data_IF_501118736453
#
_entry.id   IF_501118736453
#
_cell.length_a   1.000
_cell.length_b   1.000
_cell.length_c   1.000
_cell.angle_alpha   90.00
_cell.angle_beta   90.00
_cell.angle_gamma   90.00
#
_symmetry.space_group_name_H-M   'P 1'
#
loop_
_entity.id
_entity.type
_entity.pdbx_description
1 polymer ?
#
# COMPACT_ATOMS: atom_id res chain seq x y z
N UNK A 1 8.44 8.22 12.37
CA UNK A 1 8.74 6.70 12.80
C UNK A 1 7.80 6.20 14.18
N UNK A 2 7.35 6.43 15.12
CA UNK A 2 6.72 5.68 16.50
C UNK A 2 5.14 5.45 15.57
N UNK A 3 4.41 6.60 14.87
CA UNK A 3 3.11 6.19 14.48
C UNK A 3 2.84 5.49 13.30
N UNK A 4 4.07 5.08 12.70
CA UNK A 4 4.10 3.79 11.91
C UNK A 4 3.91 2.95 12.19
N UNK A 5 5.05 2.41 13.36
CA UNK A 5 4.64 0.74 14.00
C UNK A 5 3.37 1.10 14.73
N UNK A 6 2.90 1.96 16.00
CA UNK A 6 1.56 2.06 15.89
C UNK A 6 0.74 1.24 15.03
N UNK A 7 0.34 2.15 14.19
CA UNK A 7 -0.65 2.01 13.26
C UNK A 7 -0.31 0.77 12.35
N UNK A 8 0.93 0.08 11.87
CA UNK A 8 1.15 -0.99 11.30
C UNK A 8 0.30 -2.37 12.24
N UNK A 9 0.86 -2.03 13.76
CA UNK A 9 0.42 -3.05 14.73
C UNK A 9 -1.36 -3.11 15.03
N UNK A 10 -2.08 -1.72 14.89
CA UNK A 10 -3.05 -2.00 14.71
C UNK A 10 -4.23 -2.26 13.46
N UNK A 11 -3.70 -2.69 12.05
CA UNK A 11 -3.68 -2.71 10.73
C UNK A 11 -3.46 -4.62 10.74
N UNK A 12 -2.76 -4.90 11.17
CA UNK A 12 -2.23 -6.29 11.61
C UNK A 12 -3.24 -6.82 12.62
N UNK A 13 -3.85 -6.17 13.95
CA UNK A 13 -3.91 -7.13 14.69
C UNK A 13 -5.90 -7.29 14.12
N UNK A 14 -6.74 -6.11 13.60
CA UNK A 14 -7.47 -6.13 12.79
C UNK A 14 -7.68 -6.34 11.63
N UNK A 15 -6.84 -6.48 10.75
CA UNK A 15 -6.92 -7.34 9.44
C UNK A 15 -7.59 -8.49 9.42
N UNK A 16 -7.08 -9.39 9.71
CA UNK A 16 -7.71 -11.26 9.93
C UNK A 16 -9.16 -11.33 10.11
N UNK A 17 -9.87 -9.98 10.71
CA UNK A 17 -11.30 -9.73 11.08
C UNK A 17 -11.95 -9.09 9.45
N UNK A 18 -11.46 -8.27 8.73
CA UNK A 18 -12.09 -7.94 7.54
C UNK A 18 -11.52 -8.50 7.04
N UNK A 19 -10.66 -9.58 6.26
CA UNK A 19 -10.54 -10.77 5.19
C UNK A 19 -11.62 -11.64 5.68
N UNK A 20 -12.22 -12.23 7.15
CA UNK A 20 -13.23 -13.20 7.31
C UNK A 20 -14.27 -12.64 6.71
N UNK A 21 -14.67 -11.27 7.32
CA UNK A 21 -15.79 -10.86 7.11
C UNK A 21 -16.42 -9.94 5.01
N UNK A 22 -15.14 -10.41 4.37
CA UNK A 22 -14.72 -10.27 3.17
C UNK A 22 -15.28 -8.71 2.69
N UNK A 23 -14.33 -7.99 3.62
CA UNK A 23 -14.32 -6.63 3.23
C UNK A 23 -12.76 -6.16 2.78
N UNK A 24 -12.90 -7.00 1.98
CA UNK A 24 -11.32 -6.95 0.49
C UNK A 24 -11.29 -5.41 0.24
N UNK A 25 -12.42 -4.89 0.10
CA UNK A 25 -11.63 -2.86 -0.14
C UNK A 25 -11.37 -2.36 0.51
N UNK A 26 -11.66 -2.34 1.83
CA UNK A 26 -11.48 -1.80 3.16
C UNK A 26 -9.63 -2.24 3.39
N UNK A 27 -9.75 -3.47 3.42
CA UNK A 27 -8.17 -4.00 3.60
C UNK A 27 -7.76 -3.38 2.43
N UNK A 28 -7.33 -3.38 1.41
CA UNK A 28 -6.94 -2.85 0.44
C UNK A 28 -6.41 -1.55 0.73
N UNK A 29 -7.39 -0.47 1.17
CA UNK A 29 -7.15 0.65 1.42
C UNK A 29 -6.20 0.67 2.41
N UNK A 30 -6.82 0.05 3.53
CA UNK A 30 -5.43 -0.15 4.66
C UNK A 30 -4.01 -0.43 3.72
N UNK A 31 -3.67 -1.29 3.31
CA UNK A 31 -2.49 -1.73 2.32
C UNK A 31 -2.00 -0.33 1.71
N UNK A 32 -2.79 0.86 0.85
CA UNK A 32 -2.75 1.68 -0.03
C UNK A 32 -2.23 2.97 1.82
N UNK A 33 -2.92 3.19 2.36
CA UNK A 33 -2.41 3.75 3.95
C UNK A 33 -1.38 3.44 4.48
N UNK A 34 -1.08 2.10 4.54
CA UNK A 34 0.67 1.42 4.97
C UNK A 34 1.65 2.11 4.17
N UNK A 35 1.28 1.75 2.58
CA UNK A 35 2.34 2.40 2.22
C UNK A 35 2.82 3.73 1.66
N UNK A 36 1.63 4.36 1.70
CA UNK A 36 1.50 6.11 2.23
C UNK A 36 2.91 6.37 3.54
N UNK A 37 3.02 5.53 4.67
CA UNK A 37 3.87 5.46 5.26
C UNK A 37 5.27 5.36 5.13
N UNK A 38 5.77 4.41 3.79
CA UNK A 38 6.94 4.51 3.19
C UNK A 38 6.90 5.41 2.49
N UNK A 39 6.13 6.07 1.36
CA UNK A 39 6.43 6.66 0.54
C UNK A 39 7.70 8.04 0.95
N UNK A 40 8.23 8.53 -0.40
CA UNK A 40 8.77 9.53 -0.17
C UNK A 40 8.07 10.63 -1.23
N UNK A 41 7.84 9.97 -2.34
CA UNK A 41 6.99 11.21 -2.81
C UNK A 41 5.27 10.52 -3.57
N UNK A 42 5.01 11.64 -4.39
CA UNK A 42 3.45 11.06 -4.51
C UNK A 42 3.31 11.36 -6.39
N UNK A 43 2.72 10.53 -7.27
CA UNK A 43 3.09 11.24 -8.51
C UNK A 43 1.54 11.13 -9.35
N UNK A 44 1.06 11.99 -9.84
CA UNK A 44 0.24 12.22 -10.44
C UNK A 44 -0.48 11.73 -12.00
N UNK A 45 -1.54 11.77 -12.43
CA UNK A 45 -1.67 11.27 -14.26
C UNK A 45 -0.71 11.66 -15.18
N UNK A 46 -0.46 12.76 -14.69
CA UNK A 46 0.47 13.79 -15.56
C UNK A 46 2.20 13.16 -15.90
N UNK A 47 2.69 11.98 -14.67
CA UNK A 47 3.35 12.06 -14.50
C UNK A 47 4.37 12.79 -13.62
N UNK A 48 4.19 13.54 -12.94
CA UNK A 48 4.79 14.56 -12.29
C UNK A 48 4.98 13.94 -10.97
N UNK A 49 5.90 14.50 -10.43
CA UNK A 49 6.22 13.82 -9.13
C UNK A 49 6.32 15.16 -7.65
N UNK A 50 5.63 14.66 -6.92
CA UNK A 50 5.72 15.47 -5.35
C UNK A 50 6.65 15.15 -3.96
N UNK A 51 7.09 15.46 -3.13
CA UNK A 51 7.52 14.82 -2.10
C UNK A 51 6.12 14.66 -1.14
N UNK A 52 6.37 13.47 -0.51
CA UNK A 52 5.35 12.80 0.29
C UNK A 52 5.94 13.60 1.61
N UNK A 53 4.70 13.93 2.39
CA UNK A 53 4.84 14.72 4.23
C UNK A 53 4.10 14.43 4.88
N UNK A 54 3.43 13.92 6.04
CA UNK A 54 2.66 13.69 6.68
C UNK A 54 3.18 14.73 7.87
N UNK A 55 2.11 15.67 8.98
CA UNK A 55 2.27 16.40 9.50
C UNK A 55 1.73 15.56 11.25
N UNK A 56 3.01 15.41 11.82
CA UNK A 56 3.07 15.21 13.00
C UNK A 56 3.52 15.80 14.19
N UNK A 57 3.19 16.88 13.88
CA UNK A 57 3.47 17.92 14.66
C UNK A 57 2.47 18.05 16.00
N UNK A 58 3.01 18.38 17.47
CA UNK A 58 2.20 18.43 18.49
C UNK A 58 0.71 19.47 18.32
N UNK A 59 0.66 20.73 17.63
CA UNK A 59 -0.66 20.88 17.21
C UNK A 59 -1.86 19.54 16.08
N UNK A 60 -0.59 19.05 15.31
CA UNK A 60 -1.65 18.22 14.29
C UNK A 60 -2.12 17.10 15.17
N UNK A 61 -1.28 16.17 15.83
CA UNK A 61 -1.19 15.06 16.78
C UNK A 61 -2.41 15.89 18.13
N UNK A 62 -2.45 16.63 18.76
CA UNK A 62 -3.50 17.18 19.21
C UNK A 62 -4.84 17.11 18.62
N UNK A 63 -4.59 17.07 17.30
CA UNK A 63 -6.18 17.44 16.46
C UNK A 63 -6.47 15.97 16.10
N UNK A 64 -5.59 15.31 16.18
CA UNK A 64 -6.11 14.14 15.59
C UNK A 64 -6.17 13.10 16.74
N UNK A 65 -6.00 13.34 18.19
CA UNK A 65 -6.59 13.04 18.85
C UNK A 65 -7.91 13.32 19.55
N UNK A 66 -8.33 14.83 19.59
CA UNK A 66 -9.58 15.31 19.60
C UNK A 66 -10.96 14.27 18.80
N UNK A 67 -10.55 14.58 17.31
CA UNK A 67 -11.28 13.91 16.03
C UNK A 67 -11.37 12.49 16.39
N UNK A 68 -10.16 11.50 16.77
CA UNK A 68 -10.12 10.25 17.11
C UNK A 68 -11.29 9.57 18.39
N UNK A 69 -11.42 10.79 19.48
CA UNK A 69 -12.32 10.90 20.61
C UNK A 69 -13.86 11.28 20.16
N UNK A 70 -13.80 11.11 18.98
CA UNK A 70 -15.37 11.51 18.43
C UNK A 70 -15.55 10.51 17.01
N UNK A 71 -14.74 9.76 17.14
CA UNK A 71 -14.72 8.25 16.04
C UNK A 71 -14.55 8.87 14.34
N UNK A 72 -13.85 10.26 14.37
CA UNK A 72 -13.83 10.46 13.14
C UNK A 72 -12.47 9.50 12.29
N UNK A 73 -13.32 8.54 11.48
CA UNK A 73 -12.23 7.93 10.54
C UNK A 73 -11.43 7.94 10.34
N UNK A 74 -11.22 8.99 9.24
CA UNK A 74 -9.29 9.43 9.02
C UNK A 74 -8.40 9.66 10.06
N UNK A 75 -9.20 10.13 11.62
CA UNK A 75 -8.20 10.89 12.25
C UNK A 75 -8.09 9.34 13.32
N UNK A 76 -8.67 7.98 13.44
CA UNK A 76 -7.82 6.70 14.03
C UNK A 76 -6.67 6.18 13.83
N UNK A 77 -6.17 5.39 14.20
CA UNK A 77 -4.45 5.58 14.06
C UNK A 77 -4.67 4.13 13.13
N UNK A 78 -5.25 3.54 12.95
CA UNK A 78 -5.06 2.70 11.87
C UNK A 78 -5.53 3.31 10.13
N UNK A 79 -5.76 4.41 9.82
CA UNK A 79 -5.79 5.35 9.07
C UNK A 79 -4.80 6.20 8.71
N UNK A 80 -3.72 6.33 10.14
CA UNK A 80 -2.99 7.57 10.03
C UNK A 80 -1.48 6.24 9.35
N UNK A 81 -1.01 6.94 7.89
CA UNK A 81 0.36 6.33 7.21
C UNK A 81 1.86 6.22 8.26
N UNK A 82 2.17 7.29 8.78
CA UNK A 82 2.96 7.09 9.48
C UNK A 82 3.83 8.40 8.64
N UNK A 83 4.98 8.02 9.00
CA UNK A 83 6.40 8.55 8.13
C UNK A 83 7.17 7.76 8.34
N UNK A 84 7.80 6.02 7.94
CA UNK A 84 9.12 5.45 7.68
C UNK A 84 9.78 5.64 6.59
N UNK A 85 9.47 5.92 5.64
CA UNK A 85 9.99 6.39 4.06
C UNK A 85 11.32 6.18 3.67
N UNK A 86 10.88 4.47 3.81
CA UNK A 86 11.54 3.73 3.34
C UNK A 86 11.82 3.24 1.73
N UNK A 87 10.51 3.86 0.85
CA UNK A 87 10.46 3.41 -0.26
C UNK A 87 11.62 4.53 -1.02
N UNK A 88 11.10 4.00 -2.64
CA UNK A 88 12.44 4.83 -3.66
C UNK A 88 10.77 5.65 -4.29
N UNK A 89 11.15 6.86 -5.19
CA UNK A 89 10.37 7.43 -6.34
C UNK A 89 9.67 6.36 -7.31
N UNK A 90 10.64 5.42 -7.62
CA UNK A 90 10.33 3.88 -8.48
C UNK A 90 9.50 3.15 -8.27
N UNK A 91 9.38 2.86 -6.70
CA UNK A 91 8.23 1.93 -6.31
C UNK A 91 7.18 2.92 -6.16
N UNK A 92 7.33 4.19 -5.19
CA UNK A 92 6.32 4.95 -5.07
C UNK A 92 5.26 4.82 -6.75
N UNK A 93 5.79 5.41 -7.73
CA UNK A 93 5.25 5.44 -9.23
C UNK A 93 4.72 3.88 -9.47
N UNK A 94 4.73 2.73 -9.17
CA UNK A 94 4.75 1.32 -9.34
C UNK A 94 3.44 1.41 -8.64
N UNK A 95 3.43 1.78 -7.53
CA UNK A 95 2.26 2.11 -6.71
C UNK A 95 0.88 2.70 -6.98
N UNK A 96 1.24 4.19 -7.56
CA UNK A 96 0.29 5.10 -7.69
C UNK A 96 0.14 4.25 -9.36
N UNK A 97 0.86 3.95 -10.05
CA UNK A 97 0.38 3.34 -11.44
C UNK A 97 -0.99 1.60 -10.75
N UNK A 98 -0.60 1.33 -10.40
CA UNK A 98 -1.40 0.10 -10.07
C UNK A 98 -2.63 0.55 -9.36
N UNK A 99 -2.44 1.26 -8.22
CA UNK A 99 -3.67 1.92 -7.95
C UNK A 99 -4.83 2.13 -8.53
N UNK A 100 -4.30 3.16 -9.40
CA UNK A 100 -5.47 3.84 -11.10
C UNK A 100 -5.93 2.88 -11.64
N UNK A 101 -5.46 1.52 -11.53
CA UNK A 101 -6.52 0.53 -12.32
C UNK A 101 -7.26 -0.02 -12.22
N UNK A 102 -8.47 -0.24 -12.89
CA UNK A 102 -9.71 -0.83 -12.71
C UNK A 102 -9.51 -2.26 -11.81
N UNK A 103 -10.24 -2.49 -10.64
CA UNK A 103 -10.36 -4.08 -10.20
C UNK A 103 -9.42 -3.85 -8.85
N UNK A 104 -7.93 -2.82 -8.69
CA UNK A 104 -6.99 -2.82 -7.60
C UNK A 104 -7.68 -2.08 -6.72
N UNK A 105 -8.15 -2.65 -5.37
CA UNK A 105 -8.25 -2.59 -4.33
C UNK A 105 -6.75 -1.88 -3.48
N UNK A 106 -5.72 -2.27 -3.78
CA UNK A 106 -4.53 -1.38 -2.19
C UNK A 106 -3.03 -1.96 -3.27
N UNK A 107 -2.59 -1.49 -3.34
CA UNK A 107 -0.87 -1.56 -3.61
C UNK A 107 -0.12 -0.88 -2.51
N UNK A 108 1.24 -1.95 -2.00
CA UNK A 108 2.30 -1.36 -1.27
C UNK A 108 3.48 -2.22 -1.62
N UNK A 109 3.93 -1.28 -1.42
CA UNK A 109 5.83 -1.76 -0.93
C UNK A 109 5.73 -3.39 -0.46
N UNK A 110 6.65 -4.32 -0.60
CA UNK A 110 6.49 -5.78 -0.37
C UNK A 110 8.08 -5.85 0.59
N UNK A 111 8.58 -5.91 1.39
CA UNK A 111 9.91 -6.49 2.38
C UNK A 111 10.78 -5.06 2.80
N UNK A 112 11.21 -5.19 3.28
CA UNK A 112 12.20 -3.88 3.57
C UNK A 112 12.55 -2.52 2.86
N UNK A 113 12.07 -2.65 1.84
CA UNK A 113 12.20 -1.02 1.01
C UNK A 113 13.05 -1.10 0.71
N UNK A 114 13.30 0.71 -0.13
CA UNK A 114 15.12 0.89 -0.83
C UNK A 114 15.08 0.09 -1.90
N UNK A 115 13.87 -0.43 -2.38
CA UNK A 115 14.03 -1.18 -3.77
C UNK A 115 13.37 -2.35 -3.73
N UNK A 116 13.49 -3.33 -4.12
CA UNK A 116 12.31 -4.85 -3.99
C UNK A 116 11.14 -4.79 -5.07
N UNK A 117 10.09 -4.92 -4.59
CA UNK A 117 8.97 -5.36 -4.98
C UNK A 117 7.40 -4.84 -4.74
N UNK A 118 6.55 -4.26 -4.99
CA UNK A 118 5.26 -4.11 -5.13
C UNK A 118 4.21 -5.31 -4.83
N UNK A 119 3.29 -5.22 -3.96
CA UNK A 119 2.31 -6.39 -3.87
C UNK A 119 0.90 -5.48 -4.61
N UNK A 120 0.13 -5.96 -5.47
CA UNK A 120 -1.20 -5.31 -5.61
C UNK A 120 -2.65 -6.05 -4.90
N UNK A 121 -3.36 -5.73 -4.90
CA UNK A 121 -4.43 -6.81 -4.54
C UNK A 121 -5.55 -6.50 -5.64
N UNK A 122 -5.78 -7.20 -6.52
CA UNK A 122 -6.51 -7.10 -7.22
C UNK A 122 -7.63 -7.98 -7.42
N UNK A 123 -8.64 -7.86 -8.27
CA UNK A 123 -9.81 -8.48 -8.62
C UNK A 123 -9.02 -9.46 -9.99
N UNK A 124 -9.66 -10.92 -9.35
CA UNK A 124 -8.90 -11.90 -10.09
C UNK A 124 -8.85 -11.97 -11.92
N UNK A 125 -9.98 -11.58 -12.58
CA UNK A 125 -10.62 -11.19 -13.52
C UNK A 125 -10.02 -10.00 -14.19
N UNK A 126 -9.36 -9.16 -13.54
CA UNK A 126 -8.38 -8.24 -13.93
C UNK A 126 -7.13 -7.85 -13.57
N UNK A 127 -6.42 -9.03 -13.23
CA UNK A 127 -5.02 -9.23 -13.18
C UNK A 127 -4.27 -9.15 -14.48
N UNK A 128 -4.60 -9.50 -15.39
CA UNK A 128 -4.25 -9.56 -17.11
C UNK A 128 -4.03 -8.25 -17.35
N UNK A 129 -5.34 -7.24 -16.91
CA UNK A 129 -5.33 -5.88 -17.36
C UNK A 129 -4.36 -4.86 -16.62
N UNK A 130 -4.41 -5.04 -15.38
CA UNK A 130 -3.13 -4.89 -14.77
C UNK A 130 -1.44 -4.71 -14.94
N UNK A 131 -1.50 -6.36 -15.16
CA UNK A 131 -0.24 -6.79 -16.14
C UNK A 131 0.20 -5.51 -17.37
N UNK A 132 -0.78 -5.75 -18.47
CA UNK A 132 -0.71 -5.08 -19.80
C UNK A 132 -0.25 -3.53 -19.22
N UNK A 133 -1.04 -2.90 -18.10
CA UNK A 133 -1.19 -1.58 -18.26
C UNK A 133 0.49 -0.99 -17.50
N UNK A 134 0.97 -2.18 -16.04
CA UNK A 134 2.07 -1.85 -15.46
C UNK A 134 3.17 -2.04 -16.53
N UNK A 135 3.12 -2.53 -16.96
CA UNK A 135 4.15 -2.92 -18.59
C UNK A 135 3.90 -1.76 -19.47
N UNK A 136 3.52 -1.37 -20.33
CA UNK A 136 3.16 -0.07 -21.00
C UNK A 136 3.32 1.27 -20.10
N UNK A 137 3.06 1.23 -18.81
CA UNK A 137 2.90 2.97 -18.42
C UNK A 137 4.45 2.96 -17.42
N UNK A 138 4.88 1.43 -17.06
CA UNK A 138 5.85 1.66 -15.83
C UNK A 138 7.18 1.02 -16.34
N UNK A 139 7.08 0.04 -17.27
CA UNK A 139 8.64 -0.83 -17.85
C UNK A 139 9.22 -0.25 -18.82
N UNK A 140 7.77 -0.40 -19.89
CA UNK A 140 7.99 0.20 -21.55
C UNK A 140 8.93 1.66 -21.65
N UNK A 141 8.33 2.74 -21.06
CA UNK A 141 9.26 3.79 -21.31
C UNK A 141 10.32 4.09 -20.32
N UNK A 142 10.81 3.02 -18.78
CA UNK A 142 12.16 2.95 -18.86
C UNK A 142 12.79 2.08 -19.40
N UNK A 143 12.66 1.07 -20.36
CA UNK A 143 13.44 0.58 -21.07
C UNK A 143 13.34 -0.65 -20.55
N UNK A 144 12.60 -1.24 -19.77
CA UNK A 144 12.56 -2.40 -18.87
C UNK A 144 12.07 -3.26 -19.27
N UNK A 145 12.89 -4.99 -19.09
CA UNK A 145 11.64 -5.70 -18.99
C UNK A 145 10.28 -5.94 -17.99
N UNK A 146 9.49 -6.32 -17.96
CA UNK A 146 8.40 -6.17 -17.05
C UNK A 146 8.82 -7.97 -16.09
N UNK A 147 8.64 -7.70 -15.07
CA UNK A 147 8.88 -8.76 -13.75
C UNK A 147 7.84 -8.74 -12.95
N UNK A 148 6.77 -9.75 -13.48
CA UNK A 148 5.18 -9.69 -12.94
C UNK A 148 4.68 -11.11 -12.79
N UNK A 149 4.25 -10.77 -11.29
CA UNK A 149 3.94 -12.64 -11.06
C UNK A 149 2.33 -12.26 -10.44
N UNK A 150 1.42 -12.99 -10.94
CA UNK A 150 0.20 -13.51 -9.91
C UNK A 150 0.50 -14.57 -9.03
N UNK A 151 0.20 -14.06 -7.96
CA UNK A 151 0.57 -14.70 -7.20
C UNK A 151 -0.41 -14.82 -6.21
N UNK A 152 -0.91 -16.41 -5.39
CA UNK A 152 -1.99 -17.04 -4.48
C UNK A 152 -1.34 -17.29 -3.31
N UNK A 153 -2.40 -17.00 -2.38
CA UNK A 153 -1.60 -17.64 -0.75
C UNK A 153 -1.77 -18.67 -0.83
N UNK A 154 -0.82 -19.55 -0.07
CA UNK A 154 -0.05 -21.24 -0.37
C UNK A 154 -0.03 -21.23 1.48
N UNK A 155 0.11 -22.73 1.71
CA UNK A 155 0.41 -23.65 2.92
C UNK A 155 2.16 -22.60 3.33
N UNK A 156 2.44 -22.69 3.97
CA UNK A 156 3.76 -22.64 4.25
C UNK A 156 4.44 -24.17 4.41
N UNK A 157 6.41 -23.93 4.56
CA UNK A 157 7.17 -25.42 4.51
C UNK A 157 6.28 -26.52 5.80
N UNK A 158 6.51 -27.67 5.17
CA UNK A 158 5.65 -29.09 5.51
C UNK A 158 6.28 -29.98 5.00
N UNK A 159 6.26 -31.63 5.56
CA UNK A 159 6.59 -32.38 5.58
C UNK A 159 5.31 -32.91 4.44
N UNK A 160 6.27 -33.27 3.22
CA UNK A 160 5.97 -34.08 2.11
C UNK A 160 5.40 -35.03 2.50
N UNK A 161 4.29 -35.86 2.79
CA UNK A 161 3.91 -37.22 2.83
C UNK A 161 3.24 -38.17 1.83
N UNK A 162 4.46 -38.77 1.10
CA UNK A 162 3.86 -39.52 0.27
C UNK A 162 2.78 -40.55 -0.44
#
# INVERSE_FOLDING_TARGET
MVIFGLAECQRSYLGPNLMRRGQVEEFGRWMSVSHDGDRVVSWNEEGLSRPFTVDYSDPALDRLIREARRDREESLLRRQPGSFSCSTPQLDRLVDLARRQPGVKGAQLSGAGLGGCVMALVERERAGELAAALARDYYDPAGLEPDLFTCFPVAGSGILTA
#
